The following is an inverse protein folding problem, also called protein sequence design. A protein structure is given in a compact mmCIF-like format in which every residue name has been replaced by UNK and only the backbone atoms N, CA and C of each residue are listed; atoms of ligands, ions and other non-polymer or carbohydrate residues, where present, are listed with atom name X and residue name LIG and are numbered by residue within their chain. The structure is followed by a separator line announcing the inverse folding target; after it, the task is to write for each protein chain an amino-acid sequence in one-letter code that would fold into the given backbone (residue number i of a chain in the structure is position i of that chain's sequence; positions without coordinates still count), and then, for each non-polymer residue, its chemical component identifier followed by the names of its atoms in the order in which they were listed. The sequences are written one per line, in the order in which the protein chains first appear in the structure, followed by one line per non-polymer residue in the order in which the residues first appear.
data_IF_382254458147
#
_entry.id   IF_382254458147
#
_cell.length_a   1.000
_cell.length_b   1.000
_cell.length_c   1.000
_cell.angle_alpha   90.00
_cell.angle_beta   90.00
_cell.angle_gamma   90.00
#
_symmetry.space_group_name_H-M   'P 1'
#
loop_
_entity.id
_entity.type
_entity.pdbx_description
1 polymer ?
#
# COMPACT_ATOMS: atom_id res chain seq x y z
N UNK A 1 -0.55 17.02 -23.28
CA UNK A 1 -0.93 16.49 -21.87
C UNK A 1 -2.50 17.48 -21.45
N UNK A 2 -3.72 17.20 -21.14
CA UNK A 2 -4.86 18.32 -20.77
C UNK A 2 -4.17 19.33 -19.94
N UNK A 3 -4.77 20.78 -20.25
CA UNK A 3 -4.74 21.56 -19.07
C UNK A 3 -4.95 20.95 -17.39
N UNK A 4 -6.11 20.41 -17.56
CA UNK A 4 -6.65 20.10 -16.02
C UNK A 4 -5.85 19.04 -15.89
N UNK A 5 -4.89 17.72 -15.80
CA UNK A 5 -3.74 16.89 -15.90
C UNK A 5 -2.90 17.60 -15.47
N UNK A 6 -2.23 18.54 -15.48
CA UNK A 6 -1.24 19.60 -15.09
C UNK A 6 -1.67 20.03 -13.81
N UNK A 7 -2.43 20.28 -13.56
CA UNK A 7 -3.29 21.22 -12.06
C UNK A 7 -3.31 20.20 -11.53
N UNK A 8 -3.51 18.72 -11.53
CA UNK A 8 -4.14 17.72 -10.93
C UNK A 8 -2.51 16.88 -10.39
N UNK A 9 -1.46 17.13 -11.32
CA UNK A 9 -0.30 16.74 -10.89
C UNK A 9 0.30 17.43 -9.58
N UNK A 10 0.30 18.75 -9.94
CA UNK A 10 0.70 20.09 -8.67
C UNK A 10 -0.32 19.95 -7.54
N UNK A 11 -1.14 19.68 -7.75
CA UNK A 11 -1.86 19.70 -6.53
C UNK A 11 -1.14 17.92 -5.92
N UNK A 12 -1.50 16.70 -6.38
CA UNK A 12 -0.81 15.73 -6.10
C UNK A 12 0.68 16.02 -5.14
N UNK A 13 1.53 16.86 -5.91
CA UNK A 13 2.63 16.68 -5.47
C UNK A 13 2.83 17.73 -4.28
N UNK A 14 1.99 19.10 -4.47
CA UNK A 14 1.95 19.77 -3.03
C UNK A 14 1.32 19.12 -1.68
N UNK A 15 0.46 18.27 -2.16
CA UNK A 15 -0.13 17.27 -1.17
C UNK A 15 0.77 16.71 -1.02
N UNK A 16 1.26 15.50 -1.42
CA UNK A 16 2.42 14.57 -1.20
C UNK A 16 3.64 15.36 -0.53
N UNK A 17 4.10 16.23 -0.64
CA UNK A 17 5.17 17.27 -0.15
C UNK A 17 5.37 17.42 1.48
N UNK A 18 3.63 18.11 1.03
CA UNK A 18 3.33 18.69 2.48
C UNK A 18 2.94 17.68 3.62
N UNK A 19 3.03 16.65 3.07
CA UNK A 19 2.52 15.52 3.80
C UNK A 19 3.60 14.92 4.20
N UNK A 20 4.56 14.63 3.24
CA UNK A 20 6.04 13.92 3.55
C UNK A 20 6.64 14.67 4.58
N UNK A 21 6.66 16.05 4.02
CA UNK A 21 7.37 17.21 4.68
C UNK A 21 6.91 17.27 6.33
N UNK A 22 6.14 17.66 6.28
CA UNK A 22 5.29 18.05 7.98
C UNK A 22 6.13 16.42 8.65
N UNK A 23 5.77 15.18 8.15
CA UNK A 23 6.64 14.32 8.75
C UNK A 23 7.55 14.37 8.91
N UNK A 24 8.56 14.41 8.02
CA UNK A 24 9.88 14.47 8.21
C UNK A 24 10.48 15.15 9.73
N UNK A 25 9.76 17.01 9.79
CA UNK A 25 10.02 17.47 10.27
C UNK A 25 9.42 17.44 11.81
N UNK A 26 8.87 16.34 11.88
CA UNK A 26 8.63 15.71 13.65
C UNK A 26 9.55 14.03 13.34
N UNK A 27 10.41 13.75 12.58
CA UNK A 27 10.85 12.18 12.67
C UNK A 27 12.57 12.85 12.88
N UNK A 28 13.36 11.82 12.68
CA UNK A 28 14.20 11.45 13.57
C UNK A 28 15.72 12.09 13.65
N UNK A 29 15.63 12.86 12.58
CA UNK A 29 17.17 13.69 12.84
C UNK A 29 16.75 14.93 13.40
N UNK A 30 15.71 15.30 14.53
CA UNK A 30 15.09 16.21 15.37
C UNK A 30 14.96 15.33 16.91
N UNK A 31 14.81 13.95 17.03
CA UNK A 31 14.82 12.79 17.80
C UNK A 31 12.86 13.32 18.07
N UNK A 32 12.39 12.01 17.71
CA UNK A 32 11.15 11.62 17.65
C UNK A 32 10.51 12.31 18.59
N UNK A 33 9.57 13.59 18.16
CA UNK A 33 8.59 14.69 18.55
C UNK A 33 7.75 15.11 17.93
N UNK A 34 6.54 15.68 18.60
CA UNK A 34 5.41 16.12 17.52
C UNK A 34 4.54 15.14 17.55
N UNK A 35 3.16 15.70 16.48
CA UNK A 35 1.70 15.64 16.70
C UNK A 35 2.22 14.26 15.97
N UNK A 36 2.75 13.78 15.15
CA UNK A 36 3.12 12.24 14.06
C UNK A 36 3.19 11.38 14.86
N UNK A 37 4.14 11.97 15.54
CA UNK A 37 4.14 10.61 17.10
C UNK A 37 3.31 10.90 17.94
N UNK A 38 2.69 11.30 18.56
CA UNK A 38 1.71 11.45 19.07
C UNK A 38 0.33 10.39 19.02
N UNK A 39 0.36 10.82 17.39
CA UNK A 39 -0.43 10.33 16.59
C UNK A 39 -0.43 8.43 16.70
N UNK A 40 0.85 8.05 15.84
CA UNK A 40 1.60 6.86 15.82
C UNK A 40 1.46 6.26 17.74
N UNK A 41 1.68 7.02 18.71
CA UNK A 41 1.51 6.51 19.84
C UNK A 41 0.58 5.83 19.99
N UNK A 42 -0.49 6.97 20.09
CA UNK A 42 -1.81 6.64 20.74
C UNK A 42 -2.80 5.84 19.70
N UNK A 43 -1.98 5.44 18.54
CA UNK A 43 -2.32 4.08 17.64
C UNK A 43 -2.26 2.83 18.10
N UNK A 44 -0.48 2.61 18.07
CA UNK A 44 0.25 1.64 18.58
C UNK A 44 -0.13 1.28 20.19
N UNK A 45 -0.75 2.35 20.93
CA UNK A 45 -0.92 1.51 21.90
C UNK A 45 -2.42 1.28 22.48
N UNK A 46 -3.09 1.94 21.82
CA UNK A 46 -4.81 1.63 21.78
C UNK A 46 -4.76 -0.28 20.82
N UNK A 47 -4.02 -0.37 19.71
CA UNK A 47 -4.10 -1.95 19.84
C UNK A 47 -2.93 -2.81 20.56
N UNK A 48 -2.19 -2.43 21.27
CA UNK A 48 -1.19 -3.08 22.01
C UNK A 48 -1.79 -3.15 23.33
N UNK A 49 -2.18 -2.57 23.75
CA UNK A 49 -2.98 -2.97 25.18
C UNK A 49 -4.48 -3.27 25.31
N UNK A 50 -5.10 -4.15 24.12
CA UNK A 50 -5.93 -4.96 23.64
C UNK A 50 -5.43 -6.22 23.52
N UNK A 51 -4.28 -6.32 23.10
CA UNK A 51 -3.53 -7.61 23.08
C UNK A 51 -3.34 -8.54 24.17
N UNK A 52 -2.73 -8.09 25.61
CA UNK A 52 -3.17 -8.23 26.91
C UNK A 52 -4.79 -8.54 27.80
N UNK A 53 -5.34 -7.87 26.93
CA UNK A 53 -6.99 -7.81 27.60
C UNK A 53 -7.78 -9.19 27.37
N UNK A 54 -7.35 -9.91 25.99
CA UNK A 54 -7.70 -11.36 25.61
C UNK A 54 -7.53 -11.98 24.24
N UNK A 55 -7.05 -12.95 24.59
CA UNK A 55 -7.00 -14.08 23.54
C UNK A 55 -7.13 -14.08 22.63
N UNK A 56 -8.71 -14.10 22.33
CA UNK A 56 -9.24 -13.68 21.16
C UNK A 56 -8.88 -12.79 20.05
N UNK A 57 -8.71 -11.26 20.84
CA UNK A 57 -7.93 -10.64 19.68
C UNK A 57 -6.54 -10.57 19.14
N UNK A 58 -5.71 -11.60 20.08
CA UNK A 58 -4.63 -11.56 20.21
C UNK A 58 -4.05 -13.20 18.94
N UNK A 59 -4.87 -13.66 18.78
CA UNK A 59 -5.37 -15.26 18.22
C UNK A 59 -5.69 -14.16 16.53
N UNK A 60 -6.59 -13.08 16.47
CA UNK A 60 -6.94 -12.61 15.70
C UNK A 60 -5.64 -11.81 14.85
N UNK A 61 -5.62 -10.94 15.60
CA UNK A 61 -4.00 -9.92 15.56
C UNK A 61 -3.28 -10.89 14.27
N UNK A 62 -2.54 -12.58 15.37
CA UNK A 62 -1.40 -12.92 15.13
C UNK A 62 -2.16 -13.86 13.26
N UNK A 63 -3.32 -14.30 13.29
CA UNK A 63 -3.73 -14.80 12.17
C UNK A 63 -3.85 -13.68 11.01
N UNK A 64 -4.11 -12.56 11.22
CA UNK A 64 -3.91 -11.77 10.21
C UNK A 64 -2.38 -11.10 9.63
N UNK A 65 -1.51 -11.44 10.85
CA UNK A 65 -0.29 -11.13 10.52
C UNK A 65 0.58 -12.35 9.93
N UNK A 66 0.16 -12.81 9.92
CA UNK A 66 1.03 -14.52 8.94
C UNK A 66 0.88 -13.85 7.59
N UNK A 67 2.53 -14.45 7.35
CA UNK A 67 2.98 -13.90 5.48
C UNK A 67 2.56 -14.77 4.69
N UNK A 68 1.25 -15.51 5.44
CA UNK A 68 0.16 -16.32 4.22
C UNK A 68 -1.04 -15.07 4.17
N UNK A 69 -0.77 -14.58 5.02
CA UNK A 69 -2.10 -13.21 4.93
C UNK A 69 -2.23 -12.27 3.44
N UNK A 70 -0.45 -11.80 3.11
CA UNK A 70 -0.42 -11.28 2.36
C UNK A 70 -0.72 -11.63 1.11
N UNK A 71 -0.51 -13.40 1.23
CA UNK A 71 -1.42 -14.15 -0.49
C UNK A 71 -2.50 -13.86 -0.60
N UNK A 72 -3.49 -13.58 0.68
CA UNK A 72 -5.08 -13.24 0.53
C UNK A 72 -5.01 -12.18 -0.05
N UNK A 73 -4.55 -11.00 0.55
CA UNK A 73 -4.37 -9.37 0.36
C UNK A 73 -4.24 -9.54 -1.31
N UNK A 74 -3.15 -10.30 -2.01
CA UNK A 74 -3.08 -10.64 -3.47
C UNK A 74 -4.04 -10.89 -3.85
N UNK A 75 -4.92 -12.16 -3.24
CA UNK A 75 -5.61 -12.99 -4.07
C UNK A 75 -7.15 -11.87 -4.32
N UNK A 76 -7.52 -11.58 -3.07
CA UNK A 76 -8.46 -10.38 -3.19
C UNK A 76 -8.35 -9.11 -4.39
N UNK A 77 -7.17 -8.66 -4.53
CA UNK A 77 -6.82 -7.80 -5.49
C UNK A 77 -7.28 -8.13 -7.12
N UNK A 78 -6.74 -9.52 -7.15
CA UNK A 78 -6.93 -10.48 -8.19
C UNK A 78 -7.92 -10.67 -8.33
N UNK A 79 -9.12 -11.08 -7.44
CA UNK A 79 -10.18 -11.28 -7.64
C UNK A 79 -11.36 -10.02 -8.20
N UNK A 80 -10.59 -9.02 -7.43
CA UNK A 80 -11.53 -7.94 -7.73
C UNK A 80 -11.48 -7.71 -9.36
N UNK A 81 -9.97 -7.62 -9.92
CA UNK A 81 -9.26 -7.35 -10.92
C UNK A 81 -10.06 -8.57 -11.87
N UNK A 82 -10.16 -9.33 -11.59
CA UNK A 82 -10.45 -10.84 -12.99
C UNK A 82 -12.18 -10.49 -12.64
N UNK A 83 -12.93 -10.01 -11.70
CA UNK A 83 -14.15 -9.84 -12.00
C UNK A 83 -14.49 -8.79 -13.23
N UNK A 84 -13.65 -8.04 -13.62
CA UNK A 84 -13.77 -6.78 -14.95
C UNK A 84 -13.47 -7.64 -15.99
N UNK A 85 -12.04 -8.21 -15.64
CA UNK A 85 -11.81 -9.33 -17.05
C UNK A 85 -12.15 -10.06 -17.26
N UNK A 86 -13.18 -11.18 -16.81
CA UNK A 86 -14.38 -11.81 -17.63
C UNK A 86 -15.52 -11.31 -18.10
N UNK A 87 -15.94 -10.06 -17.68
CA UNK A 87 -16.93 -9.36 -18.33
C UNK A 87 -16.83 -8.63 -19.68
N UNK A 88 -15.34 -8.66 -19.72
CA UNK A 88 -14.60 -7.97 -20.96
C UNK A 88 -14.60 -8.80 -22.70
N UNK A 89 -14.76 -8.20 -23.27
CA UNK A 89 -15.23 -8.60 -25.01
C UNK A 89 -12.68 -9.32 -24.67
N UNK A 90 -12.96 -9.69 -25.86
CA UNK A 90 -11.28 -10.18 -26.33
C UNK A 90 -10.18 -9.21 -25.74
N UNK A 91 -10.66 -7.72 -26.68
CA UNK A 91 -9.74 -6.57 -26.89
C UNK A 91 -9.40 -6.14 -25.58
N UNK A 92 -10.90 -6.25 -24.62
CA UNK A 92 -10.66 -5.36 -23.31
C UNK A 92 -10.01 -6.23 -22.37
N UNK A 93 -10.15 -7.81 -22.34
CA UNK A 93 -9.11 -8.44 -21.65
C UNK A 93 -7.71 -8.32 -22.36
N UNK A 94 -7.31 -8.09 -23.10
CA UNK A 94 -5.82 -8.02 -23.43
C UNK A 94 -5.23 -6.74 -22.96
N UNK A 95 -6.33 -5.43 -23.17
CA UNK A 95 -6.13 -4.23 -22.51
C UNK A 95 -5.96 -4.34 -21.32
N UNK A 96 -7.05 -4.96 -20.20
CA UNK A 96 -6.99 -5.35 -18.79
C UNK A 96 -5.63 -5.66 -18.75
N UNK A 97 -5.19 -6.84 -19.49
CA UNK A 97 -3.93 -7.76 -18.81
C UNK A 97 -2.72 -6.36 -18.92
N UNK A 98 -2.63 -5.72 -19.78
CA UNK A 98 -1.76 -4.60 -20.36
C UNK A 98 -1.72 -3.68 -19.12
N UNK A 99 -2.63 -3.10 -18.61
CA UNK A 99 -3.00 -2.10 -17.31
C UNK A 99 -2.47 -3.02 -16.04
N UNK A 100 -2.61 -4.24 -15.99
CA UNK A 100 -2.07 -5.47 -14.83
C UNK A 100 -0.36 -5.32 -14.68
N UNK A 101 0.19 -5.50 -16.10
CA UNK A 101 1.99 -5.42 -16.28
C UNK A 101 1.91 -3.78 -15.75
N UNK A 102 1.57 -2.88 -16.31
CA UNK A 102 1.98 -1.45 -16.13
C UNK A 102 1.48 -1.30 -14.70
N UNK A 103 0.64 -1.63 -13.79
CA UNK A 103 0.20 -1.56 -12.73
C UNK A 103 1.61 -1.82 -11.84
N UNK A 104 2.20 -3.36 -11.50
CA UNK A 104 3.29 -4.03 -11.67
C UNK A 104 4.69 -3.05 -11.82
N UNK A 105 4.87 -2.94 -12.95
CA UNK A 105 6.09 -1.76 -13.47
C UNK A 105 6.42 -0.20 -12.24
N UNK A 106 4.86 0.21 -12.30
CA UNK A 106 4.44 1.22 -11.34
C UNK A 106 4.68 0.83 -10.13
N UNK A 107 4.47 -0.21 -9.62
CA UNK A 107 4.69 -0.37 -8.36
C UNK A 107 6.67 -0.89 -8.15
N UNK A 108 6.97 -1.02 -9.16
CA UNK A 108 8.67 -1.65 -9.13
C UNK A 108 9.29 -0.13 -9.33
N UNK A 109 8.80 0.60 -9.86
CA UNK A 109 9.18 2.12 -10.38
C UNK A 109 9.43 2.68 -9.00
N UNK A 110 8.43 3.07 -8.35
CA UNK A 110 8.11 3.81 -7.02
C UNK A 110 8.89 3.14 -6.05
N UNK A 111 9.28 1.76 -5.69
CA UNK A 111 9.85 0.87 -5.00
C UNK A 111 11.11 1.46 -5.17
N UNK A 112 11.59 1.89 -5.62
CA UNK A 112 12.93 2.45 -6.42
C UNK A 112 13.11 3.72 -5.70
N UNK A 113 12.38 4.77 -5.95
CA UNK A 113 11.92 6.19 -5.27
C UNK A 113 12.30 5.87 -3.36
N UNK A 114 11.55 5.27 -2.86
CA UNK A 114 11.50 4.45 -1.43
C UNK A 114 13.56 5.13 -1.47
N UNK A 115 14.06 4.24 -2.29
CA UNK A 115 15.83 3.71 -1.70
C UNK A 115 15.98 5.31 -1.76
N UNK A 116 15.78 6.36 -2.41
CA UNK A 116 16.58 7.65 -2.41
C UNK A 116 16.43 8.01 -1.34
N UNK A 117 15.37 8.04 -0.40
CA UNK A 117 14.96 8.64 1.23
C UNK A 117 15.72 7.84 2.37
N UNK A 118 17.19 8.41 3.22
CA UNK A 118 17.75 7.93 3.87
C UNK A 118 16.91 7.32 4.77
N UNK A 119 15.87 6.76 4.92
CA UNK A 119 15.21 6.91 6.07
C UNK A 119 15.09 5.21 6.95
N UNK A 120 15.93 5.33 7.98
CA UNK A 120 16.26 4.01 8.73
C UNK A 120 15.20 3.96 10.17
N UNK A 121 13.76 3.41 9.99
CA UNK A 121 12.97 3.73 11.04
C UNK A 121 12.18 2.07 11.21
N UNK A 122 12.88 2.22 11.97
CA UNK A 122 12.31 0.51 13.05
C UNK A 122 10.99 0.45 12.85
N UNK A 123 10.10 -0.40 13.27
CA UNK A 123 8.73 -0.50 13.45
C UNK A 123 8.43 0.10 15.21
N UNK A 124 6.88 0.45 15.33
CA UNK A 124 6.62 0.68 16.40
C UNK A 124 7.19 -0.22 17.47
N UNK A 125 6.75 -1.48 17.37
CA UNK A 125 6.87 -2.53 18.31
C UNK A 125 8.03 -2.56 18.74
N UNK A 126 9.02 -2.53 18.00
CA UNK A 126 10.66 -2.33 18.03
C UNK A 126 11.22 -1.09 18.75
N UNK A 127 10.75 -0.34 17.99
CA UNK A 127 10.70 1.37 18.94
C UNK A 127 10.49 1.50 20.19
N UNK A 128 9.05 1.28 20.62
CA UNK A 128 8.71 1.50 22.14
C UNK A 128 9.26 0.39 23.08
N UNK A 129 8.97 -1.18 22.59
CA UNK A 129 10.48 -2.16 23.78
C UNK A 129 11.82 -1.66 23.48
N UNK A 130 12.42 -1.13 22.91
CA UNK A 130 13.56 -0.22 23.24
C UNK A 130 13.69 0.81 24.22
N UNK A 131 12.69 1.43 24.12
CA UNK A 131 12.43 2.53 24.86
C UNK A 131 11.67 2.36 25.96
N UNK A 132 11.17 1.67 25.93
CA UNK A 132 9.91 1.44 27.73
C UNK A 132 10.06 -0.22 28.24
N UNK A 133 10.34 -1.17 27.13
CA UNK A 133 10.16 -2.52 27.89
C UNK A 133 8.35 -3.06 28.31
N UNK A 134 7.94 -2.43 27.54
CA UNK A 134 6.44 -2.28 27.83
C UNK A 134 5.51 -2.85 26.58
N UNK A 135 5.71 -3.64 25.60
CA UNK A 135 5.48 -4.03 24.27
C UNK A 135 4.70 -5.50 24.41
N UNK A 136 3.69 -6.07 24.20
CA UNK A 136 2.91 -6.99 24.27
C UNK A 136 3.27 -7.30 22.79
N UNK A 137 4.28 -8.24 22.82
CA UNK A 137 4.68 -9.10 21.60
C UNK A 137 3.48 -9.96 20.65
N UNK A 138 2.88 -9.52 20.26
CA UNK A 138 1.45 -10.73 19.06
C UNK A 138 2.09 -11.81 19.11
N UNK A 139 3.19 -12.01 18.68
CA UNK A 139 3.85 -13.70 18.61
C UNK A 139 4.53 -14.26 19.72
N UNK A 140 4.84 -13.71 20.68
CA UNK A 140 4.90 -14.55 21.98
C UNK A 140 3.55 -14.81 22.83
N UNK A 141 2.90 -13.81 22.78
CA UNK A 141 1.71 -13.97 23.40
C UNK A 141 0.57 -15.18 22.78
N UNK A 142 0.03 -15.57 21.34
CA UNK A 142 -0.28 -16.26 20.30
C UNK A 142 0.78 -17.60 20.03
N UNK A 143 1.68 -17.84 20.67
CA UNK A 143 2.99 -18.50 20.31
C UNK A 143 2.85 -19.12 18.52
N UNK A 144 2.10 -17.58 17.80
CA UNK A 144 2.15 -18.04 16.34
C UNK A 144 2.96 -16.98 15.73
N UNK A 145 3.50 -17.60 14.09
CA UNK A 145 4.86 -16.87 13.55
C UNK A 145 3.84 -15.84 12.65
N UNK A 146 3.84 -14.86 13.68
CA UNK A 146 3.01 -13.47 13.56
C UNK A 146 4.00 -12.51 13.05
N UNK A 147 3.99 -11.43 11.97
CA UNK A 147 4.71 -10.68 11.79
C UNK A 147 4.11 -9.17 12.41
N UNK A 148 5.01 -8.92 13.33
CA UNK A 148 4.53 -7.91 14.84
C UNK A 148 6.31 -7.11 14.89
N UNK A 149 7.42 -6.93 13.98
CA UNK A 149 8.66 -6.38 13.90
C UNK A 149 8.84 -6.19 12.28
N UNK A 150 9.90 -4.93 12.07
CA UNK A 150 10.30 -4.55 10.88
C UNK A 150 11.85 -3.99 11.07
N UNK A 151 12.95 -4.20 10.76
CA UNK A 151 14.08 -3.11 11.15
C UNK A 151 13.99 -2.35 10.18
N UNK A 152 13.07 -1.92 9.02
CA UNK A 152 12.84 -1.21 8.41
C UNK A 152 11.19 -1.24 8.01
N UNK A 153 10.81 0.27 8.82
CA UNK A 153 9.04 -0.24 8.51
C UNK A 153 8.74 0.71 7.45
N UNK A 154 9.35 2.04 7.11
CA UNK A 154 8.77 3.55 6.34
C UNK A 154 9.51 3.19 4.85
N UNK A 155 8.53 3.46 3.51
CA UNK A 155 7.13 3.83 4.06
C UNK A 155 6.69 1.96 4.14
N UNK A 156 5.13 2.04 3.94
CA UNK A 156 4.47 0.81 4.10
C UNK A 156 4.38 0.27 2.90
N UNK A 157 5.32 -0.89 2.64
CA UNK A 157 5.51 -1.29 1.17
C UNK A 157 4.13 -2.13 1.05
N UNK A 158 3.28 -2.39 2.02
CA UNK A 158 2.05 -3.14 1.32
C UNK A 158 1.12 -1.80 1.42
N UNK A 159 0.78 -0.99 2.17
CA UNK A 159 0.02 -0.58 1.74
C UNK A 159 0.17 0.52 0.72
N UNK A 160 1.58 0.55 0.23
CA UNK A 160 1.82 0.92 -0.86
C UNK A 160 1.24 0.45 -2.28
N UNK A 161 1.36 -0.97 -2.17
CA UNK A 161 1.09 -1.84 -3.24
C UNK A 161 -0.89 -1.53 -3.33
N UNK A 162 -1.09 -1.61 -2.64
CA UNK A 162 -2.54 -1.89 -2.51
C UNK A 162 -3.09 -0.32 -2.99
N UNK A 163 -2.17 1.09 -2.32
CA UNK A 163 -2.96 2.01 -3.64
C UNK A 163 -2.58 2.40 -4.56
N UNK A 164 -1.61 1.92 -5.27
CA UNK A 164 -1.30 1.86 -6.60
C UNK A 164 -2.63 0.92 -7.31
N UNK A 165 -3.06 -0.27 -6.90
CA UNK A 165 -4.13 -1.08 -7.11
C UNK A 165 -5.55 -0.04 -7.36
N UNK A 166 -5.45 0.23 -6.21
CA UNK A 166 -6.54 1.23 -6.19
C UNK A 166 -6.78 2.62 -7.07
N UNK A 167 -5.68 3.26 -7.25
CA UNK A 167 -5.43 4.62 -8.19
C UNK A 167 -5.60 4.02 -9.82
N UNK A 168 -5.07 2.81 -10.29
CA UNK A 168 -5.25 2.07 -11.19
C UNK A 168 -6.59 1.95 -11.51
N UNK A 169 -7.37 1.11 -11.05
CA UNK A 169 -8.83 0.80 -10.50
C UNK A 169 -9.50 1.92 -11.11
N UNK A 170 -9.20 3.37 -10.49
CA UNK A 170 -10.09 4.25 -10.38
C UNK A 170 -10.00 4.70 -11.94
N UNK A 171 -8.42 4.94 -12.18
CA UNK A 171 -8.29 5.72 -13.61
C UNK A 171 -8.87 4.63 -14.92
N UNK A 172 -9.00 3.19 -14.93
CA UNK A 172 -9.09 2.76 -16.17
C UNK A 172 -10.22 1.87 -15.63
N UNK A 173 -11.18 1.64 -14.41
CA UNK A 173 -12.18 0.85 -14.60
C UNK A 173 -13.05 1.74 -14.14
N UNK A 174 -13.00 2.77 -13.24
CA UNK A 174 -13.92 3.79 -12.38
C UNK A 174 -14.44 3.55 -11.07
N UNK A 175 -15.31 4.57 -10.17
CA UNK A 175 -15.22 4.69 -9.61
C UNK A 175 -15.67 3.30 -8.41
N UNK A 176 -16.65 2.18 -8.69
CA UNK A 176 -16.71 0.97 -7.96
C UNK A 176 -16.07 0.25 -7.69
N UNK A 177 -14.83 0.41 -8.95
CA UNK A 177 -13.69 -0.53 -8.95
C UNK A 177 -12.89 -0.24 -7.73
N UNK A 178 -12.91 1.27 -7.32
CA UNK A 178 -12.16 2.01 -6.81
C UNK A 178 -12.44 2.10 -5.04
N UNK A 179 -13.63 1.48 -5.06
CA UNK A 179 -14.15 1.65 -3.75
C UNK A 179 -13.78 -0.05 -3.14
N UNK A 180 -13.99 -0.71 -3.97
CA UNK A 180 -13.89 -2.07 -3.73
C UNK A 180 -12.45 -2.54 -3.47
N UNK A 181 -11.20 -1.81 -4.11
CA UNK A 181 -10.32 -1.75 -4.19
C UNK A 181 -9.12 -0.74 -2.79
N UNK A 182 -10.24 0.49 -2.36
CA UNK A 182 -9.85 1.23 -0.94
C UNK A 182 -10.16 0.39 -0.03
N UNK A 183 -11.13 -0.45 0.18
CA UNK A 183 -11.83 -1.52 0.68
C UNK A 183 -10.80 -2.61 1.13
N UNK A 184 -10.19 -3.26 0.14
CA UNK A 184 -8.86 -4.15 0.44
C UNK A 184 -7.66 -3.39 1.38
N UNK A 185 -7.26 -1.75 0.23
CA UNK A 185 -6.37 -1.47 1.27
C UNK A 185 -6.65 -0.93 2.80
N UNK A 186 -8.03 -0.98 3.39
CA UNK A 186 -8.02 -0.70 4.55
C UNK A 186 -8.01 -1.57 5.61
N UNK A 187 -8.76 -2.65 5.02
CA UNK A 187 -8.96 -4.15 5.78
C UNK A 187 -7.35 -5.02 5.57
N UNK A 188 -6.28 -4.81 4.79
CA UNK A 188 -5.20 -5.19 4.78
C UNK A 188 -4.05 -5.02 5.36
N UNK A 189 -4.40 -3.08 5.12
CA UNK A 189 -2.84 -2.58 6.05
C UNK A 189 -3.43 -2.12 7.17
N UNK A 190 -4.47 -2.73 8.27
CA UNK A 190 -4.77 -2.23 9.27
C UNK A 190 -3.91 -3.62 10.17
N UNK A 191 -4.16 -4.57 9.51
CA UNK A 191 -3.44 -5.71 10.56
C UNK A 191 -1.79 -5.55 10.74
N UNK A 192 -0.95 -4.76 10.01
CA UNK A 192 0.43 -4.66 9.99
C UNK A 192 0.52 -3.36 11.30
N UNK A 193 -0.54 -3.01 11.30
CA UNK A 193 -0.88 -1.63 12.15
C UNK A 193 -1.08 -1.88 13.31
N UNK A 194 -1.90 -3.05 13.68
CA UNK A 194 -2.08 -3.43 14.92
C UNK A 194 -1.18 -4.52 15.55
N UNK A 195 -0.41 -5.30 14.78
CA UNK A 195 0.58 -6.04 14.84
C UNK A 195 1.68 -5.40 15.21
N UNK A 196 1.88 -3.94 14.97
CA UNK A 196 3.38 -3.25 15.78
C UNK A 196 4.01 -2.94 14.48
N UNK A 197 4.25 -4.31 13.41
CA UNK A 197 4.94 -4.08 12.38
C UNK A 197 4.69 -2.90 11.45
N UNK A 198 4.28 -2.08 11.19
CA UNK A 198 4.25 -0.76 10.69
C UNK A 198 3.49 0.42 11.50
N UNK A 199 4.02 1.08 11.62
CA UNK A 199 3.32 2.91 12.14
C UNK A 199 2.35 3.22 11.19
N UNK A 200 0.98 3.32 11.93
CA UNK A 200 0.05 4.63 11.07
C UNK A 200 1.00 5.11 9.86
N UNK A 201 1.49 6.15 10.25
CA UNK A 201 1.98 7.22 9.38
C UNK A 201 3.00 6.35 8.60
N UNK A 202 3.65 4.85 8.55
CA UNK A 202 4.22 4.20 7.30
C UNK A 202 3.53 4.59 6.26
N UNK A 203 1.41 3.84 6.64
CA UNK A 203 0.66 3.83 5.33
C UNK A 203 0.45 4.82 5.16
N UNK A 204 0.01 5.76 6.05
CA UNK A 204 -1.07 6.97 5.66
C UNK A 204 -0.59 8.38 5.83
N UNK A 205 1.27 8.29 5.78
CA UNK A 205 1.77 9.25 5.44
C UNK A 205 2.86 8.75 4.15
N UNK A 206 3.66 7.79 4.41
CA UNK A 206 4.52 7.14 3.83
C UNK A 206 4.01 6.49 1.96
N UNK A 207 2.74 5.22 1.92
CA UNK A 207 2.53 5.19 1.36
C UNK A 207 1.63 6.12 0.45
N UNK A 208 0.43 7.12 1.05
CA UNK A 208 0.16 7.95 0.24
C UNK A 208 1.00 9.18 -0.21
N UNK A 209 2.13 9.62 0.64
CA UNK A 209 2.97 10.24 -0.25
C UNK A 209 3.54 9.99 -1.20
N UNK A 210 3.85 9.07 -1.68
CA UNK A 210 4.58 8.32 -2.63
C UNK A 210 3.47 8.02 -3.50
N UNK A 211 2.59 7.43 -3.50
CA UNK A 211 1.57 7.55 -4.44
C UNK A 211 1.07 8.69 -5.17
N UNK A 212 0.84 9.98 -4.42
CA UNK A 212 0.93 11.20 -5.06
C UNK A 212 1.96 11.83 -5.43
N UNK A 213 3.33 11.86 -5.26
CA UNK A 213 4.58 12.53 -5.98
C UNK A 213 4.86 11.81 -6.87
N UNK A 214 4.62 10.15 -6.75
CA UNK A 214 5.65 9.34 -7.92
C UNK A 214 4.39 9.07 -9.24
N UNK A 215 3.19 8.27 -8.45
CA UNK A 215 2.01 7.70 -9.52
C UNK A 215 1.45 8.43 -10.28
N UNK A 216 1.28 10.36 -9.53
CA UNK A 216 0.75 11.48 -10.19
C UNK A 216 1.00 11.14 -11.87
N UNK A 217 2.81 11.41 -11.73
CA UNK A 217 3.28 11.52 -12.79
C UNK A 217 3.00 10.76 -13.72
N UNK A 218 2.92 9.14 -13.64
CA UNK A 218 3.00 7.88 -14.59
C UNK A 218 0.93 8.13 -14.82
N UNK A 219 0.11 8.50 -14.28
CA UNK A 219 -1.20 7.90 -14.29
C UNK A 219 -1.31 9.16 -15.01
N UNK A 220 -1.34 10.62 -14.74
CA UNK A 220 -2.05 11.65 -15.18
C UNK A 220 -0.94 12.39 -16.66
N UNK A 221 -0.16 11.77 -16.47
CA UNK A 221 0.80 11.94 -17.94
C UNK A 221 0.38 10.99 -18.62
N UNK A 222 0.97 10.72 -20.25
CA UNK A 222 0.44 10.02 -21.09
C UNK A 222 1.16 8.34 -20.68
N UNK A 223 2.07 8.62 -19.95
CA UNK A 223 2.98 7.50 -19.60
C UNK A 223 3.06 6.31 -19.58
N UNK A 224 1.30 6.11 -19.04
CA UNK A 224 1.32 4.80 -18.29
C UNK A 224 0.26 4.23 -19.89
N UNK A 225 -0.32 5.13 -20.60
CA UNK A 225 -1.03 4.74 -21.33
C UNK A 225 -0.29 4.26 -22.81
N UNK A 226 0.21 5.33 -22.96
CA UNK A 226 1.93 4.90 -24.12
C UNK A 226 2.59 3.45 -23.63
N UNK A 227 2.88 3.31 -22.35
CA UNK A 227 2.81 1.95 -22.40
C UNK A 227 2.11 0.69 -22.47
N UNK A 228 0.86 0.91 -21.88
CA UNK A 228 -0.19 -0.03 -22.12
C UNK A 228 -0.10 -0.11 -23.69
N UNK A 229 -0.94 1.00 -24.59
CA UNK A 229 -0.46 0.56 -25.65
C UNK A 229 0.30 0.24 -26.89
N UNK A 230 1.58 0.06 -26.04
CA UNK A 230 2.76 -0.31 -26.63
C UNK A 230 2.89 -2.03 -26.40
N UNK A 231 2.33 -2.35 -25.03
CA UNK A 231 2.56 -3.29 -24.76
C UNK A 231 1.27 -4.30 -25.66
N UNK A 232 0.20 -3.44 -26.01
CA UNK A 232 -1.25 -4.29 -26.56
C UNK A 232 -0.22 -4.70 -28.07
N UNK A 233 0.08 -3.32 -29.02
CA UNK A 233 0.78 -3.76 -30.30
C UNK A 233 1.53 -5.31 -30.49
N UNK A 234 2.63 -5.38 -29.05
CA UNK A 234 3.00 -6.63 -28.79
C UNK A 234 2.59 -7.90 -28.85
N UNK A 235 1.03 -7.58 -27.83
CA UNK A 235 0.59 -8.96 -27.77
C UNK A 235 -0.48 -9.55 -28.31
N UNK A 236 -0.30 -10.82 -29.02
CA UNK A 236 -1.31 -10.73 -29.95
C UNK A 236 -2.65 -11.17 -29.81
N UNK A 237 -3.83 -10.75 -29.93
CA UNK A 237 -5.12 -11.11 -29.56
C UNK A 237 -5.89 -12.57 -29.63
N UNK A 238 -4.88 -13.59 -30.42
CA UNK A 238 -5.34 -14.94 -30.57
C UNK A 238 -4.99 -15.44 -28.76
N UNK A 239 -4.12 -14.85 -28.35
CA UNK A 239 -3.58 -15.32 -26.77
C UNK A 239 -5.19 -15.14 -26.07
N UNK A 240 -5.57 -14.18 -25.89
CA UNK A 240 -6.91 -13.88 -25.10
C UNK A 240 -8.03 -14.56 -25.64
N UNK A 241 -8.08 -15.01 -27.00
CA UNK A 241 -9.27 -15.70 -27.64
C UNK A 241 -9.53 -17.47 -26.65
N UNK A 242 -10.70 -17.55 -26.13
CA UNK A 242 -11.04 -18.86 -25.47
C UNK A 242 -11.06 -20.07 -26.71
N UNK A 243 -9.57 -21.18 -26.55
CA UNK A 243 -10.37 -22.24 -27.48
C UNK A 243 -11.54 -22.83 -26.97
N UNK A 244 -12.40 -22.87 -28.17
CA UNK A 244 -13.59 -23.45 -28.34
C UNK A 244 -13.06 -24.99 -28.13
N UNK A 245 -12.95 -25.90 -27.32
CA UNK A 245 -12.97 -26.89 -27.27
C UNK A 245 -14.29 -27.76 -27.83
#
# INVERSE_FOLDING_TARGET
MKKNNLIWIIICNILGALLLGSWLASTPTAGYHGPWLALDQSVFYFFNQQLAKGMAFTYFTAFVNMRAFDMVAFVAMLAIFYSYYRKSNVEGKRWLFCIGVAMLVSAVIIKQFDKLLPIDRVSASVYFDQMYHNVNWVSQLSGWPAKDRSGSSFPGDHGMMLLIFAVYMWKYIGKDAFIKAMAVFIIFSLPRIMGGAHWFTDVFVGSVSFVLLVLSWILLTPLADIFIGWLEQKLPLRWFVKKRE
#
